data_IF_468662851983
#
_entry.id   IF_468662851983
#
_cell.length_a   1.000
_cell.length_b   1.000
_cell.length_c   1.000
_cell.angle_alpha   90.00
_cell.angle_beta   90.00
_cell.angle_gamma   90.00
#
_symmetry.space_group_name_H-M   'P 1'
#
loop_
_entity.id
_entity.type
_entity.pdbx_description
1 polymer ?
#
# COMPACT_ATOMS: atom_id res chain seq x y z
N UNK A 1 6.91 28.52 -20.29
CA UNK A 1 6.44 27.71 -19.78
C UNK A 1 7.66 27.05 -19.23
N UNK A 2 7.57 26.74 -18.43
CA UNK A 2 8.93 25.65 -17.53
C UNK A 2 8.39 24.44 -17.73
N UNK A 3 9.59 23.76 -18.41
CA UNK A 3 9.32 22.73 -18.66
C UNK A 3 9.16 22.02 -17.41
N UNK A 4 8.37 20.08 -17.74
CA UNK A 4 8.54 19.41 -16.68
C UNK A 4 9.97 19.05 -15.94
N UNK A 5 9.54 19.14 -14.78
CA UNK A 5 10.86 18.61 -14.10
C UNK A 5 11.56 17.21 -13.87
N UNK A 6 12.65 17.52 -14.25
CA UNK A 6 13.04 15.99 -14.20
C UNK A 6 13.60 15.55 -12.60
N UNK A 7 13.14 15.06 -12.40
CA UNK A 7 13.29 14.28 -10.79
C UNK A 7 14.27 13.03 -10.64
N UNK A 8 15.33 13.63 -10.35
CA UNK A 8 16.40 12.49 -10.57
C UNK A 8 17.61 12.27 -9.05
N UNK A 9 16.17 12.38 -8.21
CA UNK A 9 16.70 11.54 -6.93
C UNK A 9 15.84 10.76 -6.06
N UNK A 10 15.86 9.64 -7.07
CA UNK A 10 15.25 8.23 -6.98
C UNK A 10 15.85 7.44 -5.67
N UNK A 11 16.99 7.44 -5.15
CA UNK A 11 17.73 6.99 -4.42
C UNK A 11 17.50 7.26 -3.01
N UNK A 12 17.09 9.11 -2.72
CA UNK A 12 16.21 9.52 -1.37
C UNK A 12 14.80 8.66 -0.92
N UNK A 13 14.24 8.84 -2.50
CA UNK A 13 12.73 8.28 -2.55
C UNK A 13 12.15 7.89 -4.06
N UNK A 14 11.27 7.29 -4.44
CA UNK A 14 10.68 6.64 -5.69
C UNK A 14 9.07 7.49 -5.44
N UNK A 15 8.60 8.37 -6.28
CA UNK A 15 7.53 8.71 -6.66
C UNK A 15 6.31 7.77 -6.13
N UNK A 16 5.31 7.45 -5.50
CA UNK A 16 4.39 6.56 -5.69
C UNK A 16 3.52 6.12 -6.90
N UNK A 17 3.70 4.55 -7.17
CA UNK A 17 3.10 4.09 -8.27
C UNK A 17 1.66 4.16 -8.29
N UNK A 18 0.52 4.76 -9.12
CA UNK A 18 -0.99 4.80 -9.23
C UNK A 18 -1.54 3.37 -8.55
N UNK A 19 -1.02 2.23 -9.12
CA UNK A 19 -1.44 1.20 -8.05
C UNK A 19 -0.81 0.79 -6.88
N UNK A 20 -0.20 1.38 -6.39
CA UNK A 20 0.43 1.55 -4.77
C UNK A 20 -0.24 2.18 -4.41
N UNK A 21 -0.42 3.46 -4.52
CA UNK A 21 -1.83 4.43 -3.77
C UNK A 21 -2.90 3.89 -3.67
N UNK A 22 -3.68 3.02 -5.09
CA UNK A 22 -4.63 2.42 -4.92
C UNK A 22 -4.73 1.19 -4.00
N UNK A 23 -3.65 0.49 -3.95
CA UNK A 23 -4.03 -0.70 -3.03
C UNK A 23 -3.91 -0.09 -1.66
N UNK A 24 -3.23 1.29 -1.54
CA UNK A 24 -3.01 1.52 0.30
C UNK A 24 -4.22 2.04 0.54
N UNK A 25 -4.94 2.89 -0.54
CA UNK A 25 -6.42 3.61 -0.30
C UNK A 25 -7.22 2.39 0.18
N UNK A 26 -7.44 1.32 -0.32
CA UNK A 26 -8.50 0.18 -0.29
C UNK A 26 -8.23 -0.34 1.27
N UNK A 27 -6.79 -0.95 1.58
CA UNK A 27 -5.96 -1.00 3.03
C UNK A 27 -6.90 -0.32 3.83
N UNK A 28 -6.94 0.93 3.68
CA UNK A 28 -6.59 1.82 4.71
C UNK A 28 -8.19 2.07 4.85
N UNK A 29 -8.81 1.83 4.17
CA UNK A 29 -10.86 1.14 4.37
C UNK A 29 -10.34 0.44 5.59
N UNK A 30 -10.07 -0.98 5.41
CA UNK A 30 -10.44 -1.97 6.43
C UNK A 30 -10.03 -1.14 7.98
N UNK A 31 -10.96 -1.00 8.45
CA UNK A 31 -11.36 -0.96 9.97
C UNK A 31 -11.18 -1.92 10.54
N UNK A 32 -10.17 -2.70 10.48
CA UNK A 32 -10.06 -4.68 11.75
C UNK A 32 -8.14 -4.34 12.13
N UNK A 33 -8.68 -5.18 12.98
CA UNK A 33 -6.90 -5.67 13.51
C UNK A 33 -6.49 -7.02 13.19
N UNK A 34 -5.59 -7.08 12.47
CA UNK A 34 -5.46 -8.22 11.98
C UNK A 34 -5.00 -9.74 12.72
N UNK A 35 -4.31 -9.16 14.22
CA UNK A 35 -3.92 -10.07 15.26
C UNK A 35 -5.69 -10.37 16.13
N UNK A 36 -6.48 -9.65 15.90
CA UNK A 36 -8.14 -10.28 16.37
C UNK A 36 -8.44 -11.75 15.41
N UNK A 37 -8.98 -12.45 16.29
CA UNK A 37 -9.43 -13.65 16.35
C UNK A 37 -10.76 -14.24 15.04
N UNK A 38 -11.54 -12.84 15.52
CA UNK A 38 -12.99 -12.29 14.87
C UNK A 38 -12.74 -12.21 13.29
N UNK A 39 -13.91 -12.78 12.46
CA UNK A 39 -13.93 -12.44 10.86
C UNK A 39 -13.07 -11.77 10.18
N UNK A 40 -13.64 -10.15 10.70
CA UNK A 40 -12.77 -8.79 10.11
C UNK A 40 -11.46 -8.98 10.24
N UNK A 41 -10.87 -9.43 11.45
CA UNK A 41 -9.44 -9.73 11.59
C UNK A 41 -8.79 -10.61 11.12
N UNK A 42 -9.19 -12.01 10.68
CA UNK A 42 -8.78 -13.07 9.60
C UNK A 42 -8.58 -12.52 8.09
N UNK A 43 -9.84 -11.61 8.00
CA UNK A 43 -9.80 -10.80 6.28
C UNK A 43 -8.38 -10.17 6.28
N UNK A 44 -8.37 -9.03 7.53
CA UNK A 44 -6.86 -7.96 7.32
C UNK A 44 -5.75 -8.74 7.40
N UNK A 45 -5.81 -10.00 8.42
CA UNK A 45 -4.67 -10.47 8.25
C UNK A 45 -4.50 -11.40 7.03
N UNK A 46 -5.15 -12.04 6.38
CA UNK A 46 -5.63 -12.35 4.72
C UNK A 46 -4.67 -11.36 3.82
N UNK A 47 -5.50 -9.80 3.90
CA UNK A 47 -4.93 -8.76 3.31
C UNK A 47 -3.06 -8.66 3.19
N UNK A 48 -2.96 -8.68 4.40
CA UNK A 48 -1.35 -8.92 5.29
C UNK A 48 -0.69 -9.72 4.22
N UNK A 49 -1.04 -10.97 4.57
CA UNK A 49 -0.26 -12.18 4.26
C UNK A 49 -0.15 -12.37 2.75
N UNK A 50 -1.18 -11.75 2.02
CA UNK A 50 -1.16 -11.79 0.17
C UNK A 50 0.06 -11.00 -0.07
N UNK A 51 -0.45 -9.56 0.22
CA UNK A 51 0.82 -8.31 -0.11
C UNK A 51 2.03 -9.08 0.59
N UNK A 52 2.81 -10.09 1.38
CA UNK A 52 3.92 -10.24 1.94
C UNK A 52 4.35 -11.98 1.04
N UNK A 53 3.14 -12.06 0.19
CA UNK A 53 4.20 -13.29 -0.66
C UNK A 53 3.94 -12.99 -2.19
N UNK A 54 3.30 -11.26 -2.39
CA UNK A 54 3.73 -11.04 -3.85
C UNK A 54 5.34 -10.23 -4.06
N UNK A 55 5.65 -9.85 -3.32
CA UNK A 55 7.26 -9.60 -3.11
C UNK A 55 7.80 -10.09 -2.84
#
# INVERSE_FOLDING_TARGET
MAGIRAYLDYNASAPLLAAAREAMVVALDVAANPSSVHAEGRAARRLIETARRDV
#
